data_IF_461781696662
#
_entry.id   IF_461781696662
#
_cell.length_a   1.000
_cell.length_b   1.000
_cell.length_c   1.000
_cell.angle_alpha   90.00
_cell.angle_beta   90.00
_cell.angle_gamma   90.00
#
_symmetry.space_group_name_H-M   'P 1'
#
loop_
_entity.id
_entity.type
_entity.pdbx_description
1 polymer ?
#
# COMPACT_ATOMS: atom_id res chain seq x y z
N UNK A 1 26.69 -29.12 -56.84
CA UNK A 1 26.33 -28.04 -56.22
C UNK A 1 25.55 -28.75 -55.05
N UNK A 2 26.46 -28.99 -53.79
CA UNK A 2 26.29 -29.43 -52.44
C UNK A 2 25.09 -28.25 -51.45
N UNK A 3 24.11 -28.33 -51.33
CA UNK A 3 23.64 -27.46 -50.23
C UNK A 3 23.72 -27.97 -48.67
N UNK A 4 24.72 -27.58 -48.20
CA UNK A 4 24.75 -27.83 -46.80
C UNK A 4 23.98 -26.90 -45.92
N UNK A 5 22.87 -27.68 -44.93
CA UNK A 5 21.79 -26.87 -44.14
C UNK A 5 22.69 -26.20 -42.87
N UNK A 6 22.22 -25.25 -41.98
CA UNK A 6 23.01 -24.82 -40.87
C UNK A 6 22.18 -25.91 -39.86
N UNK A 7 22.62 -26.69 -38.99
CA UNK A 7 22.65 -27.67 -37.86
C UNK A 7 22.43 -26.60 -36.86
N UNK A 8 20.89 -26.00 -36.60
CA UNK A 8 20.43 -25.47 -34.96
C UNK A 8 20.60 -26.10 -34.32
N UNK A 9 21.37 -26.36 -33.38
CA UNK A 9 21.68 -27.12 -32.09
C UNK A 9 20.81 -25.95 -30.94
N UNK A 10 19.92 -26.62 -30.24
CA UNK A 10 19.08 -25.60 -29.94
C UNK A 10 19.54 -25.47 -28.21
N UNK A 11 20.63 -24.49 -27.96
CA UNK A 11 20.77 -24.26 -26.35
C UNK A 11 19.40 -24.21 -25.60
N UNK A 12 18.73 -25.32 -25.28
CA UNK A 12 18.00 -25.40 -23.78
C UNK A 12 19.11 -24.91 -22.85
N UNK A 13 19.66 -24.31 -22.47
CA UNK A 13 20.17 -24.08 -20.98
C UNK A 13 18.80 -24.06 -20.27
N UNK A 14 18.52 -24.76 -19.32
CA UNK A 14 17.73 -24.82 -18.41
C UNK A 14 18.88 -23.66 -17.06
N UNK A 15 18.59 -22.96 -16.77
CA UNK A 15 18.90 -22.08 -16.07
C UNK A 15 18.93 -22.98 -14.45
N UNK A 16 19.98 -23.34 -13.51
CA UNK A 16 19.83 -23.53 -12.37
C UNK A 16 19.61 -22.90 -11.27
N UNK A 17 18.26 -22.68 -11.12
CA UNK A 17 17.43 -21.83 -10.00
C UNK A 17 17.36 -22.48 -8.63
N UNK A 18 18.29 -22.98 -8.13
CA UNK A 18 18.58 -23.70 -7.02
C UNK A 18 19.10 -22.74 -6.30
N UNK A 19 20.29 -21.78 -6.78
CA UNK A 19 20.90 -21.01 -5.52
C UNK A 19 19.72 -19.78 -5.60
N UNK A 20 18.52 -19.39 -5.83
CA UNK A 20 18.01 -18.52 -5.50
C UNK A 20 17.36 -18.61 -3.86
N UNK A 21 17.13 -17.05 -3.45
CA UNK A 21 16.64 -17.06 -2.04
C UNK A 21 14.99 -17.60 -2.09
N UNK A 22 14.57 -18.42 -1.06
CA UNK A 22 13.40 -18.96 -0.83
C UNK A 22 12.20 -17.41 -1.11
N UNK A 23 11.22 -17.26 -0.87
CA UNK A 23 10.49 -16.34 -0.89
C UNK A 23 10.31 -16.11 0.64
N UNK A 24 10.02 -14.67 1.31
CA UNK A 24 9.81 -15.03 3.16
C UNK A 24 7.78 -15.61 2.78
N UNK A 25 7.95 -16.37 3.74
CA UNK A 25 6.33 -16.00 4.28
C UNK A 25 5.56 -14.57 4.63
N UNK A 26 4.38 -14.37 3.99
CA UNK A 26 3.49 -13.81 4.73
C UNK A 26 3.06 -14.10 6.01
N UNK A 27 3.64 -13.43 7.19
CA UNK A 27 3.05 -13.41 8.55
C UNK A 27 1.88 -13.07 9.01
N UNK A 28 1.94 -12.11 10.03
CA UNK A 28 0.66 -11.38 10.56
C UNK A 28 0.97 -10.07 10.17
N UNK A 29 0.23 -9.28 9.83
CA UNK A 29 0.02 -8.08 8.37
C UNK A 29 -1.26 -7.42 8.99
N UNK A 30 -0.96 -6.04 9.59
CA UNK A 30 -1.46 -4.96 10.07
C UNK A 30 -2.39 -3.93 8.61
N UNK A 31 -3.25 -4.31 8.29
CA UNK A 31 -3.61 -3.37 7.05
C UNK A 31 -5.00 -2.13 7.97
N UNK A 32 -4.36 -1.08 7.40
CA UNK A 32 -5.35 0.32 7.34
C UNK A 32 -6.23 0.27 6.34
N UNK A 33 -7.72 0.44 6.57
CA UNK A 33 -8.41 0.71 5.33
C UNK A 33 -8.90 -0.43 4.77
N UNK A 34 -8.64 -1.72 5.35
CA UNK A 34 -9.05 -3.00 5.78
C UNK A 34 -10.34 -3.51 5.11
N UNK A 35 -11.42 -2.55 5.03
CA UNK A 35 -12.60 -2.94 4.94
C UNK A 35 -13.23 -2.66 3.65
N UNK A 36 -12.75 -1.99 3.13
CA UNK A 36 -12.92 -1.49 1.35
C UNK A 36 -11.84 -1.32 0.45
N UNK A 37 -11.86 -1.22 -0.88
CA UNK A 37 -10.93 -0.89 -1.61
C UNK A 37 -9.73 -1.44 -1.49
N UNK A 38 -8.57 -1.00 -1.70
CA UNK A 38 -7.21 -1.28 -1.92
C UNK A 38 -7.10 -2.28 -0.47
N UNK A 39 -7.54 -2.10 0.47
CA UNK A 39 -7.21 -2.27 1.45
C UNK A 39 -7.94 -3.93 1.56
N UNK A 40 -9.44 -4.07 1.37
CA UNK A 40 -9.83 -4.99 1.65
C UNK A 40 -9.33 -6.31 0.50
N UNK A 41 -8.91 -5.55 -0.66
CA UNK A 41 -7.69 -6.48 -1.60
C UNK A 41 -6.50 -7.33 -1.08
N UNK A 42 -5.83 -6.48 -0.32
CA UNK A 42 -4.52 -6.58 0.34
C UNK A 42 -4.82 -7.70 1.77
N UNK A 43 -6.40 -7.26 2.66
CA UNK A 43 -6.57 -8.39 3.35
C UNK A 43 -7.18 -9.80 2.67
N UNK A 44 -7.02 -9.75 1.27
CA UNK A 44 -7.88 -11.19 0.49
C UNK A 44 -6.57 -11.23 0.30
N UNK A 45 -5.23 -11.01 0.05
CA UNK A 45 -4.15 -11.03 -0.82
C UNK A 45 -3.20 -11.91 0.28
N UNK A 46 -3.38 -11.43 1.33
CA UNK A 46 -2.91 -11.95 2.53
C UNK A 46 -3.19 -13.07 3.01
N UNK A 47 -4.19 -13.36 3.01
CA UNK A 47 -5.15 -14.79 3.15
C UNK A 47 -4.43 -15.35 2.60
N UNK A 48 -4.66 -15.51 0.96
CA UNK A 48 -4.65 -16.40 -0.27
C UNK A 48 -2.91 -16.55 0.00
N UNK A 49 -1.92 -15.83 0.69
CA UNK A 49 -0.91 -15.56 0.59
C UNK A 49 0.04 -16.84 1.92
N UNK A 50 -1.48 -17.51 2.66
CA UNK A 50 -1.00 -18.15 4.20
C UNK A 50 -1.08 -16.90 5.02
N UNK A 51 -0.60 -15.83 4.87
CA UNK A 51 -0.53 -14.87 6.10
C UNK A 51 -1.86 -14.62 6.96
N UNK A 52 -1.69 -14.27 8.03
CA UNK A 52 -3.08 -13.36 8.88
C UNK A 52 -2.98 -11.91 8.66
N UNK A 53 -3.99 -11.73 8.01
CA UNK A 53 -4.36 -10.42 8.26
C UNK A 53 -5.14 -9.72 9.50
N UNK A 54 -4.72 -8.20 10.09
CA UNK A 54 -5.51 -8.02 11.03
C UNK A 54 -5.86 -6.46 10.51
N UNK A 55 -7.01 -5.70 11.13
CA UNK A 55 -7.78 -4.37 10.20
C UNK A 55 -7.61 -3.59 10.74
N UNK A 56 -7.46 -2.26 10.37
CA UNK A 56 -7.61 -0.60 11.52
C UNK A 56 -8.77 -0.46 10.49
N UNK A 57 -9.90 -0.09 10.70
CA UNK A 57 -10.85 0.92 10.24
C UNK A 57 -11.90 1.25 11.28
N UNK A 58 -12.51 2.25 10.49
CA UNK A 58 -13.55 2.86 10.66
C UNK A 58 -14.99 2.00 10.58
N UNK A 59 -14.68 0.84 9.63
CA UNK A 59 -15.72 -0.11 9.50
C UNK A 59 -15.45 -1.52 9.38
N UNK A 60 -16.10 -2.64 10.25
CA UNK A 60 -15.33 -3.74 10.34
C UNK A 60 -14.94 -4.51 8.51
N UNK A 61 -13.93 -5.44 8.57
CA UNK A 61 -14.07 -5.67 7.05
C UNK A 61 -15.17 -7.14 7.12
N UNK A 62 -15.79 -7.01 5.61
CA UNK A 62 -16.63 -8.03 4.73
C UNK A 62 -15.73 -9.35 5.31
N UNK A 63 -15.17 -10.03 5.78
CA UNK A 63 -14.40 -11.28 5.69
C UNK A 63 -14.40 -11.82 7.51
N UNK A 64 -14.89 -12.82 7.41
CA UNK A 64 -15.69 -13.49 8.86
C UNK A 64 -14.00 -13.90 9.09
N UNK A 65 -13.79 -13.79 10.35
CA UNK A 65 -12.11 -14.34 11.17
C UNK A 65 -11.71 -13.66 10.97
N UNK A 66 -11.32 -12.29 10.06
CA UNK A 66 -10.17 -11.61 10.14
C UNK A 66 -10.54 -10.38 11.03
N UNK A 67 -9.44 -10.18 12.14
CA UNK A 67 -9.39 -9.46 13.09
C UNK A 67 -9.77 -8.22 12.77
N UNK A 68 -10.37 -7.29 13.44
CA UNK A 68 -10.40 -5.79 13.37
C UNK A 68 -10.87 -5.25 14.63
N UNK A 69 -10.19 -3.92 14.68
CA UNK A 69 -10.64 -2.64 15.73
C UNK A 69 -11.11 -1.24 14.74
N UNK A 70 -12.35 -1.13 14.98
CA UNK A 70 -12.84 0.24 14.50
C UNK A 70 -12.11 1.52 15.46
N UNK A 71 -11.66 2.13 14.20
CA UNK A 71 -10.61 2.90 14.83
C UNK A 71 -11.03 4.10 14.02
N UNK A 72 -10.78 6.04 14.39
CA UNK A 72 -10.50 7.18 13.25
C UNK A 72 -9.05 7.27 13.28
N UNK A 73 -8.44 7.44 12.44
CA UNK A 73 -6.79 7.18 11.81
C UNK A 73 -6.96 8.56 12.05
N UNK A 74 -7.85 9.47 11.70
CA UNK A 74 -7.09 10.79 12.05
C UNK A 74 -7.19 11.47 13.17
N UNK A 75 -7.43 10.78 14.24
CA UNK A 75 -6.61 10.24 15.69
C UNK A 75 -5.78 9.64 15.97
N UNK A 76 -4.10 9.85 15.93
CA UNK A 76 -3.08 9.71 16.02
C UNK A 76 -2.78 9.04 17.70
N UNK A 77 -4.17 9.34 18.81
CA UNK A 77 -3.11 8.77 19.61
C UNK A 77 -4.40 7.16 19.96
N UNK A 78 -5.69 7.62 19.24
CA UNK A 78 -6.56 6.12 18.76
C UNK A 78 -5.59 5.23 17.91
N UNK A 79 -5.24 5.97 16.78
CA UNK A 79 -4.30 4.83 16.05
C UNK A 79 -3.85 4.46 16.66
N UNK A 80 -2.80 4.97 17.54
CA UNK A 80 -1.25 3.65 17.94
C UNK A 80 -2.11 3.26 19.19
N UNK A 81 -3.15 3.19 20.03
CA UNK A 81 -3.24 2.43 20.58
C UNK A 81 -4.10 0.84 20.31
N UNK A 82 -4.76 1.24 19.40
CA UNK A 82 -5.35 0.36 17.96
C UNK A 82 -4.28 -0.62 18.08
N UNK A 83 -3.46 -0.42 17.21
CA UNK A 83 -1.97 -1.73 17.20
C UNK A 83 -1.68 -2.34 18.46
N UNK A 84 -1.43 -1.38 19.43
CA UNK A 84 -1.27 -2.25 20.57
C UNK A 84 -2.41 -3.21 21.33
N UNK A 85 -3.63 -2.74 20.96
CA UNK A 85 -4.85 -3.92 20.65
C UNK A 85 -4.68 -5.23 19.71
N UNK A 86 -4.45 -4.43 18.83
CA UNK A 86 -4.03 -5.84 17.66
C UNK A 86 -3.14 -6.75 18.36
N UNK A 87 -2.07 -6.27 18.63
CA UNK A 87 -0.94 -7.22 19.46
C UNK A 87 -1.80 -7.85 20.06
N UNK A 88 -2.50 -7.51 21.26
CA UNK A 88 -3.20 -8.44 22.20
C UNK A 88 -3.90 -9.19 21.62
N UNK A 89 -4.87 -9.01 20.58
CA UNK A 89 -5.03 -10.25 20.01
C UNK A 89 -5.21 -10.93 19.28
N UNK A 90 -4.20 -10.59 18.38
CA UNK A 90 -3.57 -11.63 17.40
C UNK A 90 -1.80 -11.82 16.94
N UNK A 91 -1.55 -11.00 17.75
CA UNK A 91 0.26 -11.10 18.37
C UNK A 91 0.25 -9.76 17.34
N UNK A 92 1.92 -9.69 17.54
CA UNK A 92 2.85 -8.62 16.67
C UNK A 92 3.16 -8.81 15.06
N UNK A 93 2.95 -7.46 14.87
CA UNK A 93 3.17 -7.31 13.14
C UNK A 93 3.91 -7.68 12.94
N UNK A 94 4.49 -9.10 11.41
CA UNK A 94 5.42 -8.28 10.91
C UNK A 94 5.56 -7.93 9.75
N UNK A 95 4.46 -7.28 9.13
CA UNK A 95 3.92 -6.26 8.13
C UNK A 95 3.29 -5.67 8.23
N UNK A 96 3.30 -4.12 7.89
CA UNK A 96 2.48 -2.87 7.84
C UNK A 96 2.06 -2.92 6.21
N UNK A 97 0.66 -2.34 6.73
CA UNK A 97 0.38 -1.89 4.74
C UNK A 97 -0.81 -1.00 5.04
N UNK A 98 -0.29 0.46 4.64
CA UNK A 98 -1.09 1.76 5.21
C UNK A 98 -2.21 2.24 4.02
N UNK A 99 -3.13 1.34 3.91
CA UNK A 99 -4.06 1.65 2.88
C UNK A 99 -4.90 2.60 3.18
N UNK A 100 -5.29 2.83 4.08
CA UNK A 100 -6.30 3.78 4.76
C UNK A 100 -6.28 5.42 3.92
N UNK A 101 -7.25 5.93 2.97
CA UNK A 101 -7.13 6.97 2.54
C UNK A 101 -8.40 7.80 2.94
N UNK A 102 -8.63 9.41 2.20
CA UNK A 102 -9.57 10.32 2.12
C UNK A 102 -9.23 11.23 0.98
N UNK A 103 -10.16 11.70 0.83
CA UNK A 103 -9.94 12.91 -0.19
C UNK A 103 -11.16 14.14 0.04
N UNK A 104 -10.43 15.30 -0.29
CA UNK A 104 -11.25 16.82 -0.60
C UNK A 104 -11.03 17.09 -2.01
N UNK A 105 -11.73 17.45 -2.98
CA UNK A 105 -11.81 17.83 -4.02
C UNK A 105 -12.24 19.02 -4.11
N UNK A 106 -11.74 20.43 -4.97
CA UNK A 106 -11.66 21.72 -4.82
C UNK A 106 -10.72 22.35 -4.96
N UNK A 107 -11.27 23.90 -5.56
CA UNK A 107 -10.61 24.88 -5.53
C UNK A 107 -10.20 25.72 -3.93
N UNK A 108 -8.98 25.38 -3.98
CA UNK A 108 -8.40 25.71 -2.68
C UNK A 108 -9.32 26.74 -1.73
N UNK A 109 -9.46 27.63 -2.04
CA UNK A 109 -10.66 28.96 -1.48
C UNK A 109 -11.98 27.86 -1.21
N UNK A 110 -12.25 26.98 -1.75
CA UNK A 110 -14.24 26.68 -1.48
C UNK A 110 -14.12 25.65 -1.01
N UNK A 111 -12.93 24.52 -0.24
CA UNK A 111 -12.79 23.72 0.63
C UNK A 111 -12.67 23.92 1.46
N UNK A 112 -13.81 23.23 2.64
CA UNK A 112 -13.70 23.55 3.82
C UNK A 112 -12.67 23.34 4.61
N UNK A 113 -12.17 24.12 5.45
CA UNK A 113 -10.19 24.09 5.82
C UNK A 113 -10.79 22.59 7.05
N UNK A 114 -11.78 22.32 7.57
CA UNK A 114 -11.14 20.68 8.40
C UNK A 114 -11.59 19.62 7.61
N UNK A 115 -11.72 19.97 6.09
CA UNK A 115 -12.15 18.67 5.58
C UNK A 115 -10.52 18.69 4.99
N UNK A 116 -10.44 19.93 4.31
CA UNK A 116 -8.68 20.22 4.04
C UNK A 116 -7.95 19.20 4.94
N UNK A 117 -8.00 19.52 6.58
CA UNK A 117 -7.12 18.98 7.54
C UNK A 117 -7.55 17.76 7.33
N UNK A 118 -8.38 17.48 7.74
CA UNK A 118 -8.52 15.43 7.80
C UNK A 118 -8.26 14.94 6.85
N UNK A 119 -8.12 15.10 5.53
CA UNK A 119 -7.37 14.74 4.40
C UNK A 119 -5.97 14.58 4.93
N UNK A 120 -5.00 15.19 5.46
CA UNK A 120 -3.61 15.39 5.99
C UNK A 120 -3.76 14.50 7.67
N UNK A 121 -4.66 14.73 8.25
CA UNK A 121 -5.19 13.69 9.44
C UNK A 121 -4.84 12.30 8.94
N UNK A 122 -5.75 12.11 8.39
CA UNK A 122 -5.73 10.73 7.99
C UNK A 122 -5.01 9.77 7.43
N UNK A 123 -4.16 10.57 6.11
CA UNK A 123 -3.75 10.49 5.06
C UNK A 123 -2.36 10.26 5.65
N UNK A 124 -1.90 10.92 6.51
CA UNK A 124 -0.70 11.28 6.67
C UNK A 124 -0.01 10.88 8.30
N UNK A 125 -0.90 11.77 9.10
CA UNK A 125 -0.56 11.69 10.31
C UNK A 125 -1.00 10.11 10.92
N UNK A 126 -2.63 9.32 10.09
CA UNK A 126 -2.38 7.82 10.58
C UNK A 126 -1.76 7.30 10.37
N UNK A 127 -0.90 7.51 8.80
CA UNK A 127 0.34 6.71 8.69
C UNK A 127 1.23 6.62 9.30
N UNK A 128 1.64 8.22 9.86
CA UNK A 128 2.41 8.05 10.32
C UNK A 128 2.53 7.27 12.14
N UNK A 129 1.49 7.16 12.73
CA UNK A 129 0.74 6.70 13.91
C UNK A 129 1.17 5.60 14.11
N UNK A 130 0.42 5.24 13.03
CA UNK A 130 0.55 3.54 13.10
C UNK A 130 1.58 2.72 12.68
N UNK A 131 2.53 3.29 11.80
CA UNK A 131 3.84 2.87 11.28
C UNK A 131 5.04 2.72 12.54
N UNK A 132 4.98 3.92 13.41
CA UNK A 132 5.56 4.58 14.52
C UNK A 132 5.25 3.08 15.80
N UNK A 133 4.31 3.36 16.16
CA UNK A 133 3.51 2.36 17.00
C UNK A 133 3.74 0.77 16.51
N UNK A 134 4.13 0.55 15.78
CA UNK A 134 4.54 -1.03 14.89
C UNK A 134 5.70 -1.16 14.65
N UNK A 135 6.64 -0.05 14.93
CA UNK A 135 8.32 -0.11 14.43
C UNK A 135 8.83 -1.30 15.94
N UNK A 136 8.37 -0.73 16.94
CA UNK A 136 9.55 -1.71 17.76
C UNK A 136 9.11 -3.25 17.31
N UNK A 137 8.42 -3.97 17.21
CA UNK A 137 7.91 -5.44 16.62
C UNK A 137 8.13 -5.61 14.97
N UNK A 138 8.03 -5.05 14.54
CA UNK A 138 9.21 -4.76 12.47
C UNK A 138 10.15 -4.46 12.90
N UNK A 139 10.97 -3.98 13.62
CA UNK A 139 12.07 -4.35 13.96
C UNK A 139 12.58 -5.90 14.27
N UNK A 140 12.03 -5.85 15.55
CA UNK A 140 12.22 -7.51 16.05
C UNK A 140 12.09 -8.78 15.10
N UNK A 141 10.97 -8.43 14.10
CA UNK A 141 11.05 -9.45 13.12
C UNK A 141 11.28 -9.08 11.87
N UNK A 142 12.47 -8.26 11.84
CA UNK A 142 13.04 -7.61 10.44
C UNK A 142 11.90 -7.78 9.51
N UNK A 143 10.73 -7.24 9.59
CA UNK A 143 9.83 -6.97 8.51
C UNK A 143 9.58 -5.96 8.18
N UNK A 144 8.34 -5.15 7.42
CA UNK A 144 8.11 -4.87 5.90
C UNK A 144 7.34 -3.45 6.71
N UNK A 145 7.34 -2.52 6.24
CA UNK A 145 6.53 -1.36 6.43
C UNK A 145 6.13 -1.03 4.48
N UNK A 146 4.56 -1.19 4.46
CA UNK A 146 4.40 -1.01 3.31
C UNK A 146 3.19 0.42 3.17
N UNK A 147 3.66 1.39 3.06
CA UNK A 147 2.78 3.27 2.60
C UNK A 147 2.38 3.16 1.27
N UNK A 148 1.22 3.17 0.99
CA UNK A 148 0.25 3.95 -0.14
C UNK A 148 0.36 5.15 -0.89
N UNK A 149 0.87 5.73 -0.90
CA UNK A 149 0.94 7.20 -2.24
C UNK A 149 0.08 7.06 -2.87
N UNK A 150 0.37 7.45 -4.07
CA UNK A 150 -0.53 7.86 -5.63
C UNK A 150 0.53 8.16 -6.29
N UNK A 151 -0.17 8.45 -7.56
CA UNK A 151 0.32 9.56 -8.69
C UNK A 151 0.58 10.57 -8.36
N UNK A 152 -0.14 11.50 -7.36
CA UNK A 152 -0.20 12.78 -6.74
C UNK A 152 0.66 12.54 -5.76
N UNK A 153 1.66 12.06 -5.53
CA UNK A 153 2.49 12.08 -4.81
C UNK A 153 3.89 12.31 -5.55
N UNK A 154 3.77 12.06 -6.84
CA UNK A 154 4.80 12.48 -7.82
C UNK A 154 4.66 13.60 -8.45
N UNK A 155 3.45 14.26 -8.48
CA UNK A 155 3.31 15.39 -9.65
C UNK A 155 1.82 15.90 -8.87
N UNK A 156 1.61 17.06 -8.47
CA UNK A 156 0.40 18.03 -8.15
C UNK A 156 -0.80 18.04 -9.11
N UNK A 157 -2.45 18.14 -8.65
CA UNK A 157 -3.09 18.10 -9.46
C UNK A 157 -3.95 19.40 -9.15
N UNK A 158 -4.40 20.29 -9.72
CA UNK A 158 -5.51 21.34 -9.55
C UNK A 158 -6.54 21.13 -8.66
N UNK A 159 -7.40 21.84 -7.76
CA UNK A 159 -8.56 21.27 -7.12
C UNK A 159 -8.31 19.74 -6.18
N UNK A 160 -6.94 18.80 -6.13
CA UNK A 160 -6.76 18.31 -5.22
C UNK A 160 -6.03 18.87 -3.99
N UNK A 161 -5.65 19.77 -3.52
CA UNK A 161 -4.28 20.19 -2.77
C UNK A 161 -3.66 19.39 -1.53
N UNK A 162 -4.97 19.54 -0.43
CA UNK A 162 -5.29 18.42 0.52
C UNK A 162 -4.56 16.77 -0.22
N UNK A 163 -4.98 16.67 -0.61
CA UNK A 163 -4.91 14.89 -1.12
C UNK A 163 -3.35 14.93 -1.32
N UNK A 164 -2.72 15.64 -2.43
CA UNK A 164 -1.41 16.07 -3.10
C UNK A 164 -0.45 16.32 -1.74
N UNK A 165 -0.86 17.20 -1.12
CA UNK A 165 -0.10 17.82 0.33
C UNK A 165 0.07 16.33 0.90
N UNK A 166 -1.11 15.67 1.06
CA UNK A 166 -0.93 14.13 1.78
C UNK A 166 0.11 13.26 1.33
N UNK A 167 -0.25 13.25 0.36
CA UNK A 167 0.53 11.74 -0.50
C UNK A 167 2.01 12.63 -1.01
N UNK A 168 2.41 13.65 -0.98
CA UNK A 168 3.75 13.67 -1.22
C UNK A 168 4.65 13.99 -0.10
N UNK A 169 3.25 14.10 1.62
CA UNK A 169 4.05 13.95 2.55
C UNK A 169 4.52 12.44 3.14
N UNK A 170 3.58 11.59 2.65
CA UNK A 170 3.28 10.12 2.83
C UNK A 170 4.80 9.77 1.98
N UNK A 171 5.37 9.88 1.08
CA UNK A 171 6.37 10.08 0.44
C UNK A 171 7.74 10.07 0.51
N UNK A 172 7.57 11.52 1.35
CA UNK A 172 8.59 12.15 1.58
C UNK A 172 8.97 11.42 3.54
N UNK A 173 8.28 11.18 4.01
CA UNK A 173 8.40 10.08 5.49
C UNK A 173 8.54 8.65 5.19
N UNK A 174 7.65 8.00 3.55
CA UNK A 174 8.75 6.67 3.33
C UNK A 174 10.08 6.68 3.10
N UNK A 175 10.29 7.46 2.56
CA UNK A 175 12.10 7.93 2.16
C UNK A 175 12.65 8.12 3.19
N UNK A 176 12.28 8.88 4.15
CA UNK A 176 13.39 9.51 5.30
C UNK A 176 13.24 7.87 6.36
N UNK A 177 12.17 7.28 6.60
CA UNK A 177 12.10 6.26 7.03
C UNK A 177 13.09 5.28 6.56
N UNK A 178 12.78 4.90 5.41
CA UNK A 178 14.06 3.87 4.92
C UNK A 178 15.17 4.22 4.85
N UNK A 179 15.39 5.70 5.10
CA UNK A 179 16.90 5.50 5.16
C UNK A 179 17.51 5.40 6.84
N UNK A 180 16.51 5.87 7.93
CA UNK A 180 16.32 5.69 9.10
C UNK A 180 16.61 4.39 9.57
N UNK A 181 15.64 3.11 9.18
CA UNK A 181 15.62 1.63 8.91
C UNK A 181 16.19 1.08 8.13
N UNK A 182 17.26 1.52 7.77
CA UNK A 182 18.41 0.86 7.04
C UNK A 182 18.30 -0.47 7.08
N UNK A 183 18.48 -2.00 6.47
CA UNK A 183 18.98 -3.29 6.74
C UNK A 183 18.17 -3.44 8.50
N UNK A 184 17.40 -2.97 9.16
CA UNK A 184 16.50 -3.21 10.00
C UNK A 184 15.05 -3.36 9.65
N UNK A 185 14.30 -3.15 9.00
CA UNK A 185 13.26 -3.17 8.80
C UNK A 185 13.12 -2.44 7.31
N UNK A 186 12.49 -3.15 6.17
CA UNK A 186 11.88 -3.28 5.13
C UNK A 186 11.16 -1.91 4.65
N UNK A 187 11.28 -0.93 4.08
CA UNK A 187 10.21 -0.19 3.75
C UNK A 187 10.60 0.11 2.14
N UNK A 188 8.48 0.36 1.54
CA UNK A 188 8.06 -0.06 0.65
C UNK A 188 7.24 1.09 0.16
N UNK A 189 7.50 2.51 -0.74
CA UNK A 189 6.24 3.08 -1.45
C UNK A 189 5.71 2.46 -2.42
N UNK A 190 4.35 2.31 -1.86
CA UNK A 190 3.39 1.59 -3.37
C UNK A 190 2.97 2.97 -4.00
N UNK A 191 2.52 3.20 -4.98
CA UNK A 191 2.40 4.69 -5.83
C UNK A 191 1.55 4.03 -6.80
N UNK A 192 0.22 3.12 -6.43
CA UNK A 192 -0.89 3.52 -7.29
C UNK A 192 -0.95 4.48 -8.43
N UNK A 193 -1.94 4.09 -9.55
CA UNK A 193 -2.74 4.77 -10.43
C UNK A 193 -3.98 5.00 -9.65
N UNK A 194 -5.23 5.31 -10.36
CA UNK A 194 -6.31 5.03 -10.44
C UNK A 194 -6.86 3.42 -10.34
N UNK A 195 -7.90 3.23 -9.39
CA UNK A 195 -7.93 2.61 -9.20
C UNK A 195 -9.73 2.35 -9.38
N UNK A 196 -10.39 1.00 -9.43
CA UNK A 196 -11.77 0.26 -9.38
C UNK A 196 -12.01 0.39 -7.83
N UNK A 197 -12.39 1.27 -6.99
CA UNK A 197 -12.72 1.37 -5.91
C UNK A 197 -14.03 2.44 -5.70
N UNK A 198 -14.53 2.57 -4.35
CA UNK A 198 -15.53 3.04 -4.10
C UNK A 198 -14.98 4.93 -3.78
N UNK A 199 -13.58 4.40 -3.59
CA UNK A 199 -13.01 6.03 -3.21
C UNK A 199 -13.32 7.29 -4.00
N UNK A 200 -13.83 7.39 -5.18
CA UNK A 200 -14.39 8.45 -5.79
C UNK A 200 -15.69 8.71 -5.79
N UNK A 201 -16.42 7.71 -4.82
CA UNK A 201 -17.93 7.79 -4.97
C UNK A 201 -18.84 8.81 -4.25
N UNK A 202 -18.04 9.56 -3.65
CA UNK A 202 -18.36 10.61 -2.29
C UNK A 202 -17.94 11.89 -2.64
N UNK A 203 -17.53 11.87 -4.43
CA UNK A 203 -17.04 13.37 -4.95
C UNK A 203 -17.54 13.70 -5.97
N UNK A 204 -17.64 15.18 -5.89
CA UNK A 204 -18.64 15.37 -7.09
C UNK A 204 -18.46 14.90 -8.70
N UNK A 205 -19.56 15.01 -9.56
CA UNK A 205 -19.15 14.31 -10.83
C UNK A 205 -18.14 15.00 -11.48
N UNK A 206 -17.69 16.23 -11.73
CA UNK A 206 -16.37 17.16 -12.37
C UNK A 206 -15.31 16.02 -11.97
N UNK A 207 -15.06 15.26 -10.40
CA UNK A 207 -14.05 15.26 -10.11
C UNK A 207 -13.94 13.54 -10.11
N UNK A 208 -14.92 13.06 -10.86
CA UNK A 208 -15.05 11.31 -10.88
C UNK A 208 -14.79 11.14 -12.37
N UNK A 209 -13.77 9.93 -12.04
CA UNK A 209 -12.98 9.44 -13.51
C UNK A 209 -14.12 9.12 -14.66
N UNK A 210 -13.63 9.91 -15.63
CA UNK A 210 -14.90 10.02 -16.62
C UNK A 210 -14.76 8.36 -16.96
N UNK A 211 -16.34 8.21 -17.93
CA UNK A 211 -16.05 6.89 -18.63
C UNK A 211 -15.44 5.76 -18.89
N UNK A 212 -14.88 6.34 -19.92
CA UNK A 212 -13.85 5.69 -20.47
C UNK A 212 -12.39 5.66 -19.93
N UNK A 213 -12.58 5.94 -18.59
CA UNK A 213 -10.95 6.09 -17.47
C UNK A 213 -10.41 4.55 -17.24
N UNK A 214 -9.29 4.46 -17.93
CA UNK A 214 -8.85 2.88 -16.91
C UNK A 214 -7.95 2.81 -15.70
N UNK A 215 -8.98 2.17 -14.92
CA UNK A 215 -8.82 1.94 -13.49
C UNK A 215 -8.19 0.77 -13.83
N UNK A 216 -7.54 0.95 -12.91
CA UNK A 216 -6.86 -0.28 -12.51
C UNK A 216 -8.14 -1.80 -11.52
N UNK A 217 -7.62 -2.95 -11.68
CA UNK A 217 -8.14 -3.20 -10.44
C UNK A 217 -7.57 -3.66 -8.97
N UNK A 218 -8.32 -2.85 -8.33
CA UNK A 218 -7.41 -3.03 -6.84
C UNK A 218 -6.41 -4.35 -6.12
N UNK A 219 -7.20 -5.67 -6.87
CA UNK A 219 -6.31 -6.82 -6.39
C UNK A 219 -4.89 -7.00 -7.57
N UNK A 220 -4.83 -6.33 -8.51
CA UNK A 220 -3.73 -6.59 -9.12
C UNK A 220 -2.74 -5.70 -8.49
N UNK A 221 -2.87 -4.64 -7.85
CA UNK A 221 -2.25 -3.76 -6.78
C UNK A 221 -1.61 -4.43 -5.59
N UNK A 222 -2.94 -5.35 -5.53
CA UNK A 222 -2.57 -6.05 -3.86
C UNK A 222 -1.55 -7.12 -4.13
N UNK A 223 -1.58 -7.65 -5.13
CA UNK A 223 -0.68 -8.61 -6.26
C UNK A 223 0.74 -8.34 -5.48
N UNK A 224 0.83 -6.86 -5.51
CA UNK A 224 2.35 -6.56 -5.86
C UNK A 224 2.68 -6.23 -4.35
N UNK A 225 1.84 -5.76 -3.54
CA UNK A 225 2.06 -5.91 -2.02
C UNK A 225 2.63 -6.86 -1.28
N UNK A 226 1.87 -8.13 -1.72
CA UNK A 226 2.19 -9.42 -1.45
C UNK A 226 3.88 -9.66 -2.08
N UNK A 227 4.11 -9.03 -3.45
CA UNK A 227 5.56 -9.29 -3.54
C UNK A 227 6.58 -8.94 -2.94
N UNK A 228 6.09 -7.35 -2.33
CA UNK A 228 6.88 -6.67 -1.09
C UNK A 228 7.44 -7.48 0.19
N UNK A 229 5.70 -8.17 0.46
CA UNK A 229 6.41 -8.45 2.08
C UNK A 229 7.14 -10.00 1.80
N UNK A 230 7.12 -10.88 0.46
CA UNK A 230 8.17 -11.64 0.38
C UNK A 230 9.41 -11.81 0.20
N UNK A 231 9.84 -10.37 -0.47
CA UNK A 231 11.27 -10.09 -0.10
C UNK A 231 11.91 -11.13 0.55
N UNK A 232 13.41 -11.79 0.11
CA UNK A 232 14.35 -11.98 1.42
C UNK A 232 14.59 -10.89 2.38
N UNK A 233 15.22 -11.21 3.35
CA UNK A 233 15.46 -10.64 4.33
C UNK A 233 16.90 -9.88 4.09
N UNK A 234 17.31 -8.55 3.44
CA UNK A 234 18.30 -7.61 2.97
C UNK A 234 17.76 -7.31 2.29
N UNK A 235 17.00 -7.66 1.39
CA UNK A 235 16.45 -7.28 -0.02
C UNK A 235 15.28 -6.56 -0.23
N UNK A 236 14.87 -5.57 -0.53
CA UNK A 236 13.64 -4.85 -0.37
C UNK A 236 13.39 -4.12 -1.32
N UNK A 237 12.21 -3.51 -2.05
CA UNK A 237 11.24 -2.95 -2.97
C UNK A 237 10.95 -1.91 -2.42
N UNK A 238 12.24 -0.56 -3.10
CA UNK A 238 11.71 0.80 -2.60
C UNK A 238 10.81 1.52 -2.86
N UNK A 239 10.22 1.30 -3.91
CA UNK A 239 9.57 2.27 -4.79
C UNK A 239 8.78 1.01 -5.57
N UNK A 240 7.10 1.07 -5.58
CA UNK A 240 6.39 0.13 -6.83
C UNK A 240 5.66 0.80 -7.12
N UNK A 241 5.73 1.64 -8.69
CA UNK A 241 4.80 2.36 -9.56
C UNK A 241 3.61 1.51 -9.97
N UNK A 242 2.32 1.41 -10.16
CA UNK A 242 1.28 0.04 -10.64
C UNK A 242 -0.02 0.85 -11.00
N UNK A 243 -0.26 0.54 -12.02
CA UNK A 243 -1.68 1.43 -13.00
C UNK A 243 -1.86 0.52 -13.40
N UNK A 244 -2.89 0.90 -14.37
CA UNK A 244 -3.64 0.32 -15.53
C UNK A 244 -2.70 0.86 -16.54
N UNK A 245 -3.10 -0.36 -17.89
CA UNK A 245 -1.86 -0.22 -19.02
C UNK A 245 -1.98 1.49 -19.78
N UNK A 246 -3.56 1.57 -19.97
CA UNK A 246 -3.75 2.67 -20.58
C UNK A 246 -4.13 3.86 -19.42
N UNK A 247 -3.61 3.70 -18.13
CA UNK A 247 -3.46 4.99 -17.16
C UNK A 247 -2.38 6.16 -17.76
N UNK A 248 -3.24 7.60 -18.05
CA UNK A 248 -2.76 8.96 -18.28
C UNK A 248 -2.43 9.60 -17.30
N UNK A 249 -2.44 9.49 -16.08
CA UNK A 249 -2.06 10.05 -14.77
C UNK A 249 -0.81 9.99 -14.60
N UNK A 250 0.68 9.72 -14.84
CA UNK A 250 1.59 9.08 -15.41
C UNK A 250 2.25 8.35 -16.20
N UNK A 251 3.05 8.78 -16.97
CA UNK A 251 4.15 9.66 -16.53
C UNK A 251 3.36 11.39 -17.02
#
# INVERSE_FOLDING_TARGET
MTTSTPSTTGMTSTADLSGLPAPRTVGTVYVTGGASGLGAAVVDAVLAAGGTPAVLDRAAPQREGVASLEVDLGDSAAAAEAVARLVEQVGPPTAVVTAAGTDACGPLTEIDPEAWEKVVRVNLFGTVAVVRAALPYLEEARGTVVTVGSTLSLRGMSDATAYSASKFGVRGFTHALAAEYAGRVGVTLLIPGGMRTAFFDGRTEQYKPGPDADLNDPRHTAATVITALQQPVGSEIREMLVMASGESSWP
#
